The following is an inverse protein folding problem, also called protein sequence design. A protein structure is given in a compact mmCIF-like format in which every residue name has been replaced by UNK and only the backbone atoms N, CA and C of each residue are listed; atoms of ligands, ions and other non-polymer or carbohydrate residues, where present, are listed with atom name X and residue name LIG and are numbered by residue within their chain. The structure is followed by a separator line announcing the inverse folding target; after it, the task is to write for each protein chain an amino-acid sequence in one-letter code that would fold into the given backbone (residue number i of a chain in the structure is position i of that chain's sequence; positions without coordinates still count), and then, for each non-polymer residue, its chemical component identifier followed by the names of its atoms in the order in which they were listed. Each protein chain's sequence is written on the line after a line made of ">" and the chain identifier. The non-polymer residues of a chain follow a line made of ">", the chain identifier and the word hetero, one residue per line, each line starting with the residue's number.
data_IF_393238502881
#
_entry.id   IF_393238502881
#
_cell.length_a   1.000
_cell.length_b   1.000
_cell.length_c   1.000
_cell.angle_alpha   90.00
_cell.angle_beta   90.00
_cell.angle_gamma   90.00
#
_symmetry.space_group_name_H-M   'P 1'
#
loop_
_entity.id
_entity.type
_entity.pdbx_description
1 polymer ?
#
# COMPACT_ATOMS: atom_id res chain seq x y z
N UNK A 1 -5.41 -1.46 -19.22
CA UNK A 1 -6.17 -0.25 -18.95
C UNK A 1 -6.53 -0.61 -17.27
N UNK A 2 -6.04 0.94 -16.75
CA UNK A 2 -5.84 1.42 -15.55
C UNK A 2 -7.14 1.55 -15.12
N UNK A 3 -7.97 0.68 -14.04
CA UNK A 3 -9.42 1.26 -13.73
C UNK A 3 -9.37 2.73 -13.53
N UNK A 4 -10.47 3.14 -13.44
CA UNK A 4 -10.97 4.59 -12.86
C UNK A 4 -12.25 4.86 -12.88
N UNK A 5 -13.00 5.62 -11.72
CA UNK A 5 -13.87 5.62 -11.37
C UNK A 5 -14.50 7.41 -11.75
N UNK A 6 -15.47 7.45 -12.71
CA UNK A 6 -15.59 9.16 -12.07
C UNK A 6 -15.76 10.02 -10.50
N UNK A 7 -15.73 10.72 -10.61
CA UNK A 7 -15.86 11.86 -9.56
C UNK A 7 -16.74 11.07 -8.46
N UNK A 8 -18.24 11.24 -8.94
CA UNK A 8 -19.56 10.32 -8.97
C UNK A 8 -19.68 9.55 -8.41
N UNK A 9 -18.95 8.45 -8.73
CA UNK A 9 -18.58 6.93 -8.64
C UNK A 9 -17.98 6.82 -7.57
N UNK A 10 -16.76 7.64 -7.10
CA UNK A 10 -15.89 7.65 -6.12
C UNK A 10 -16.55 7.81 -4.76
N UNK A 11 -17.75 9.45 -5.13
CA UNK A 11 -18.84 9.95 -4.08
C UNK A 11 -19.34 8.79 -3.57
N UNK A 12 -19.93 7.72 -4.09
CA UNK A 12 -21.14 6.89 -3.91
C UNK A 12 -20.52 5.42 -3.21
N UNK A 13 -19.15 5.34 -4.12
CA UNK A 13 -18.37 4.65 -2.76
C UNK A 13 -18.10 5.05 -1.79
N UNK A 14 -17.75 5.87 -1.49
CA UNK A 14 -17.25 6.84 -0.35
C UNK A 14 -18.40 6.87 0.89
N UNK A 15 -19.14 7.68 0.22
CA UNK A 15 -20.81 7.21 1.06
C UNK A 15 -21.30 5.83 1.82
N UNK A 16 -20.98 4.58 0.38
CA UNK A 16 -21.22 3.35 1.14
C UNK A 16 -20.20 3.04 2.38
N UNK A 17 -18.96 3.43 2.27
CA UNK A 17 -18.02 3.24 3.42
C UNK A 17 -18.43 4.38 4.68
N UNK A 18 -18.72 5.47 4.72
CA UNK A 18 -19.36 6.32 5.70
C UNK A 18 -20.59 5.60 6.58
N UNK A 19 -21.31 5.14 5.77
CA UNK A 19 -22.79 4.77 6.16
C UNK A 19 -22.30 3.26 6.67
N UNK A 20 -21.50 2.87 6.57
CA UNK A 20 -20.61 1.30 6.82
C UNK A 20 -20.07 1.62 8.33
N UNK A 21 -19.20 2.69 8.48
CA UNK A 21 -18.55 3.26 10.12
C UNK A 21 -19.67 3.59 10.53
N UNK A 22 -20.82 4.33 10.08
CA UNK A 22 -21.35 5.51 11.61
C UNK A 22 -22.46 4.12 11.84
N UNK A 23 -22.78 3.26 10.88
CA UNK A 23 -23.42 1.76 11.38
C UNK A 23 -23.13 1.11 12.85
N UNK A 24 -21.32 0.74 12.30
CA UNK A 24 -20.95 -0.33 13.00
C UNK A 24 -20.13 0.44 13.61
N UNK A 25 -19.92 1.85 13.95
CA UNK A 25 -18.47 2.17 14.71
C UNK A 25 -19.54 3.35 16.00
N UNK A 26 -19.85 2.79 16.95
CA UNK A 26 -20.28 3.89 18.04
C UNK A 26 -18.96 4.78 18.69
N UNK A 27 -17.83 4.68 17.88
CA UNK A 27 -16.81 5.32 18.42
C UNK A 27 -16.04 6.57 17.92
N UNK A 28 -16.89 6.62 16.76
CA UNK A 28 -16.30 7.77 15.61
C UNK A 28 -17.14 9.26 16.33
N UNK A 29 -16.34 9.87 16.76
CA UNK A 29 -16.21 11.00 18.06
C UNK A 29 -17.23 12.05 17.16
N UNK A 30 -17.64 12.63 17.55
CA UNK A 30 -18.90 13.19 17.53
C UNK A 30 -17.58 14.84 16.69
N UNK A 31 -16.68 14.68 17.60
CA UNK A 31 -15.92 15.99 17.05
C UNK A 31 -15.39 15.83 15.44
N UNK A 32 -15.14 15.08 15.02
CA UNK A 32 -14.88 14.74 13.63
C UNK A 32 -15.94 14.93 12.53
N UNK A 33 -17.57 14.86 12.85
CA UNK A 33 -18.39 15.97 12.73
C UNK A 33 -18.47 17.28 12.61
N UNK A 34 -18.10 18.09 13.31
CA UNK A 34 -18.12 19.39 13.58
C UNK A 34 -16.61 20.34 12.43
N UNK A 35 -15.89 19.28 12.45
CA UNK A 35 -15.02 19.83 11.55
C UNK A 35 -14.92 20.01 9.82
N UNK A 36 -15.97 19.05 9.51
CA UNK A 36 -16.69 18.70 8.43
C UNK A 36 -17.29 19.78 7.82
N UNK A 37 -17.67 20.80 8.58
CA UNK A 37 -18.57 22.18 7.71
C UNK A 37 -18.21 22.76 8.44
N UNK A 38 -17.23 23.97 8.34
CA UNK A 38 -17.21 25.26 8.41
C UNK A 38 -18.94 25.99 7.77
N UNK A 39 -20.07 25.68 7.72
CA UNK A 39 -21.57 25.76 6.77
C UNK A 39 -22.08 25.30 7.74
N UNK A 40 -22.03 25.69 9.65
CA UNK A 40 -22.98 26.06 10.39
C UNK A 40 -24.16 24.67 10.63
N UNK A 41 -23.95 23.65 9.88
CA UNK A 41 -25.02 22.41 9.58
C UNK A 41 -24.59 21.37 11.30
N UNK A 42 -25.30 21.25 11.42
CA UNK A 42 -25.28 20.49 12.75
C UNK A 42 -25.10 19.28 13.06
N UNK A 43 -24.36 18.51 13.72
CA UNK A 43 -23.86 17.22 13.87
C UNK A 43 -24.81 16.33 13.40
N UNK A 44 -25.91 15.82 13.49
CA UNK A 44 -26.92 15.39 13.77
C UNK A 44 -27.50 15.34 12.59
N UNK A 45 -27.62 16.20 12.00
CA UNK A 45 -28.21 16.07 10.79
C UNK A 45 -27.32 15.37 9.71
N UNK A 46 -25.81 15.92 9.25
CA UNK A 46 -25.00 14.80 8.40
C UNK A 46 -25.37 13.43 8.74
N UNK A 47 -25.16 13.25 10.44
CA UNK A 47 -25.52 11.98 10.18
C UNK A 47 -26.69 11.12 10.05
N UNK A 48 -27.45 11.63 10.00
CA UNK A 48 -28.96 11.47 9.99
C UNK A 48 -28.83 11.13 8.60
N UNK A 49 -28.92 12.26 7.50
CA UNK A 49 -28.80 11.90 6.19
C UNK A 49 -27.86 11.60 5.39
N UNK A 50 -26.74 10.65 6.38
CA UNK A 50 -26.39 9.82 5.99
C UNK A 50 -26.25 8.44 6.12
N UNK A 51 -27.32 7.99 7.23
CA UNK A 51 -27.66 6.52 7.54
C UNK A 51 -29.78 6.90 7.03
N UNK A 52 -30.34 7.93 6.39
CA UNK A 52 -31.36 8.08 5.80
C UNK A 52 -31.09 7.72 3.99
N UNK A 53 -29.94 7.80 3.38
CA UNK A 53 -29.54 7.62 2.35
C UNK A 53 -30.07 8.70 1.56
N UNK A 54 -30.96 9.82 1.64
CA UNK A 54 -31.78 10.37 1.02
C UNK A 54 -30.62 11.82 1.18
N UNK A 55 -31.57 12.68 -0.40
CA UNK A 55 -31.78 13.93 -0.67
C UNK A 55 -30.33 14.42 -1.19
N UNK A 56 -30.30 15.74 -1.56
CA UNK A 56 -29.54 16.14 -2.63
C UNK A 56 -27.89 16.30 -2.28
N UNK A 57 -27.96 15.92 -1.02
CA UNK A 57 -26.49 16.50 -0.66
C UNK A 57 -26.09 15.14 0.45
N UNK A 58 -26.50 14.06 0.13
CA UNK A 58 -26.20 12.54 0.74
C UNK A 58 -24.96 12.27 0.43
N UNK A 59 -24.57 12.57 -0.88
CA UNK A 59 -23.16 11.73 -1.59
C UNK A 59 -21.63 12.41 -0.91
N UNK A 60 -22.24 14.09 -0.96
CA UNK A 60 -21.21 14.98 -0.47
C UNK A 60 -21.29 15.42 0.74
N UNK A 61 -22.00 14.54 1.80
CA UNK A 61 -21.77 14.90 3.35
C UNK A 61 -21.04 13.34 3.20
N UNK A 62 -21.74 12.20 2.96
CA UNK A 62 -20.78 10.57 3.05
C UNK A 62 -18.98 10.97 2.74
N UNK A 63 -19.04 11.85 1.85
CA UNK A 63 -17.95 11.45 1.32
C UNK A 63 -17.06 12.36 1.80
N UNK A 64 -17.33 13.52 2.11
CA UNK A 64 -16.64 15.14 3.00
C UNK A 64 -16.24 14.23 4.70
N UNK A 65 -17.25 13.16 4.94
CA UNK A 65 -16.78 13.03 6.30
C UNK A 65 -15.89 11.86 6.46
N UNK A 66 -15.76 11.21 5.17
CA UNK A 66 -15.00 9.54 4.88
C UNK A 66 -13.50 10.39 4.51
N UNK A 67 -13.55 11.33 4.02
CA UNK A 67 -12.60 12.33 3.47
C UNK A 67 -11.75 12.94 4.90
N UNK A 68 -12.24 13.21 5.89
CA UNK A 68 -12.02 13.81 6.82
C UNK A 68 -11.65 12.88 7.81
N UNK A 69 -11.97 11.81 8.16
CA UNK A 69 -11.90 10.18 8.50
C UNK A 69 -10.86 9.59 8.32
N UNK A 70 -10.90 9.86 7.01
CA UNK A 70 -9.36 8.56 6.06
C UNK A 70 -7.83 9.52 6.23
N UNK A 71 -8.31 11.27 6.32
CA UNK A 71 -7.12 12.14 6.47
C UNK A 71 -6.62 12.69 7.95
N UNK A 72 -7.38 11.80 9.07
CA UNK A 72 -7.52 12.37 10.10
C UNK A 72 -7.01 11.36 11.36
N UNK A 73 -7.49 10.55 11.24
CA UNK A 73 -7.65 9.17 11.82
C UNK A 73 -6.32 8.12 11.61
N UNK A 74 -5.35 8.05 12.21
CA UNK A 74 -4.41 7.63 12.18
C UNK A 74 -4.52 6.06 12.16
N UNK A 75 -5.57 5.96 12.86
CA UNK A 75 -5.61 4.09 13.07
C UNK A 75 -6.14 3.02 12.50
N UNK A 76 -7.18 3.51 11.47
CA UNK A 76 -7.88 2.55 9.67
C UNK A 76 -8.28 1.44 10.63
N UNK A 77 -8.09 1.05 11.99
CA UNK A 77 -8.58 -0.48 12.48
C UNK A 77 -9.83 -0.53 12.19
N UNK A 78 -10.75 0.58 12.58
CA UNK A 78 -12.26 0.20 12.81
C UNK A 78 -12.93 0.31 11.08
N UNK A 79 -12.24 0.57 9.95
CA UNK A 79 -12.84 0.80 8.53
C UNK A 79 -12.84 -1.09 8.04
N UNK A 80 -13.96 -0.68 7.25
CA UNK A 80 -14.31 -1.99 6.43
C UNK A 80 -13.24 -2.38 5.92
N UNK A 81 -12.71 -4.14 6.03
CA UNK A 81 -11.62 -4.64 4.98
C UNK A 81 -11.92 -3.98 3.93
N UNK A 82 -12.60 -4.16 3.03
CA UNK A 82 -13.35 -3.79 1.57
C UNK A 82 -15.10 -2.88 1.53
N UNK A 83 -15.09 -2.65 0.50
CA UNK A 83 -16.39 -1.94 -0.11
C UNK A 83 -16.66 -3.11 -1.23
N UNK A 84 -17.82 -3.40 -1.80
CA UNK A 84 -18.44 -3.82 -3.11
C UNK A 84 -18.66 -2.65 -3.74
N UNK A 85 -18.58 -1.88 -4.83
CA UNK A 85 -19.25 -1.00 -5.50
C UNK A 85 -19.17 -1.74 -7.27
N UNK A 86 -20.08 -1.66 -8.01
CA UNK A 86 -20.46 -2.36 -8.85
C UNK A 86 -19.72 -3.42 -9.35
N UNK A 87 -20.26 -4.41 -8.56
CA UNK A 87 -19.52 -5.94 -8.68
C UNK A 87 -17.60 -5.77 -8.40
N UNK A 88 -17.72 -4.86 -8.02
CA UNK A 88 -15.64 -4.77 -7.43
C UNK A 88 -15.48 -4.58 -6.34
N UNK A 89 -14.46 -5.35 -5.44
CA UNK A 89 -14.05 -5.66 -4.00
C UNK A 89 -12.74 -4.40 -4.32
N UNK A 90 -13.34 -3.28 -3.45
CA UNK A 90 -11.91 -2.23 -3.05
C UNK A 90 -11.77 -2.17 -2.11
N UNK A 91 -10.45 -3.03 -1.28
CA UNK A 91 -9.90 -2.87 -0.18
C UNK A 91 -9.82 -2.01 0.63
N UNK A 92 -9.15 -1.75 1.80
CA UNK A 92 -9.20 -0.87 2.59
C UNK A 92 -8.38 0.32 1.78
N UNK A 93 -7.12 -0.52 1.44
CA UNK A 93 -6.24 0.23 1.25
C UNK A 93 -6.10 0.98 -0.14
N UNK A 94 -7.19 0.30 -0.54
CA UNK A 94 -7.50 0.97 -2.28
C UNK A 94 -8.04 2.24 -2.06
N UNK A 95 -9.23 2.24 -1.11
CA UNK A 95 -10.07 3.10 -1.25
C UNK A 95 -9.59 4.08 -0.29
N UNK A 96 -8.78 4.19 0.61
CA UNK A 96 -8.56 5.28 1.47
C UNK A 96 -6.74 5.32 0.71
N UNK A 97 -6.16 5.34 -0.32
CA UNK A 97 -5.27 5.75 -1.16
C UNK A 97 -6.03 6.78 -1.98
N UNK A 98 -7.30 6.43 -2.72
CA UNK A 98 -7.92 7.11 -3.69
C UNK A 98 -8.08 8.18 -3.16
N UNK A 99 -8.99 8.30 -1.77
CA UNK A 99 -9.18 9.42 -0.61
C UNK A 99 -8.08 10.50 -0.35
N UNK A 100 -7.05 10.06 -0.12
CA UNK A 100 -5.98 10.49 -0.02
C UNK A 100 -5.60 11.61 -1.41
N UNK A 101 -5.50 11.04 -2.27
CA UNK A 101 -5.26 11.52 -4.12
C UNK A 101 -6.17 12.34 -3.82
N UNK A 102 -7.56 12.30 -3.65
CA UNK A 102 -8.70 13.16 -4.09
C UNK A 102 -8.19 14.60 -3.28
N UNK A 103 -8.20 14.31 -2.20
CA UNK A 103 -7.89 15.44 -1.26
C UNK A 103 -6.87 16.48 -1.30
N UNK A 104 -5.69 15.29 -1.77
CA UNK A 104 -4.31 16.25 -1.88
C UNK A 104 -4.57 16.67 -3.29
N UNK A 105 -5.24 16.11 -4.60
CA UNK A 105 -5.61 17.13 -5.67
C UNK A 105 -6.04 18.25 -5.48
N UNK A 106 -7.29 18.16 -4.61
CA UNK A 106 -8.24 19.50 -4.13
C UNK A 106 -7.88 20.56 -4.05
N UNK A 107 -7.15 20.15 -2.59
CA UNK A 107 -5.10 21.15 -2.04
C UNK A 107 -4.83 22.07 -3.21
N UNK A 108 -4.60 21.37 -4.23
CA UNK A 108 -3.53 22.04 -5.26
C UNK A 108 -4.40 22.94 -6.27
N UNK A 109 -5.27 21.84 -6.66
CA UNK A 109 -6.05 22.37 -8.30
C UNK A 109 -7.50 23.46 -8.01
N UNK A 110 -7.59 23.32 -6.30
CA UNK A 110 -9.29 23.72 -5.62
C UNK A 110 -10.72 23.34 -6.66
N UNK A 111 -10.42 22.34 -7.21
CA UNK A 111 -11.38 21.56 -7.85
C UNK A 111 -11.44 20.22 -7.96
N UNK A 112 -12.55 19.49 -8.02
CA UNK A 112 -12.53 18.15 -8.18
C UNK A 112 -11.80 17.71 -9.10
N UNK A 113 -11.55 16.14 -8.94
CA UNK A 113 -10.58 15.55 -10.39
C UNK A 113 -11.78 15.27 -11.10
N UNK A 114 -11.39 15.18 -11.99
CA UNK A 114 -13.13 14.31 -13.41
C UNK A 114 -13.15 12.59 -13.34
N UNK A 115 -11.92 12.19 -12.57
CA UNK A 115 -11.87 10.97 -13.00
C UNK A 115 -11.10 10.57 -11.97
N UNK A 116 -11.21 9.10 -10.87
CA UNK A 116 -10.12 8.90 -9.66
C UNK A 116 -9.46 7.59 -10.05
N UNK A 117 -7.92 7.74 -10.47
CA UNK A 117 -7.56 5.90 -10.96
C UNK A 117 -8.02 5.36 -9.10
N UNK A 118 -8.44 4.20 -10.01
CA UNK A 118 -8.43 3.00 -8.49
C UNK A 118 -6.71 2.03 -8.82
N UNK A 119 -5.88 2.72 -7.99
CA UNK A 119 -4.37 1.92 -7.96
C UNK A 119 -5.11 0.45 -6.61
N UNK A 120 -5.39 -0.39 -7.37
CA UNK A 120 -5.95 -1.08 -6.71
C UNK A 120 -5.23 -2.20 -5.85
N UNK A 121 -4.72 -2.70 -5.13
CA UNK A 121 -3.82 -4.07 -4.37
C UNK A 121 -3.06 -4.50 -5.46
N UNK A 122 -4.12 -4.76 -6.82
CA UNK A 122 -3.31 -5.42 -8.00
C UNK A 122 -2.51 -4.48 -9.17
N UNK A 123 -3.15 -3.29 -8.49
CA UNK A 123 -2.37 -2.04 -9.95
C UNK A 123 -1.40 -1.48 -9.39
N UNK A 124 -0.53 -2.48 -8.84
CA UNK A 124 1.22 -2.11 -8.17
C UNK A 124 2.10 -2.89 -9.65
N UNK A 125 1.20 -2.67 -10.93
CA UNK A 125 2.70 -3.21 -11.58
C UNK A 125 3.45 -2.40 -11.71
N UNK A 126 4.58 -1.81 -11.48
CA UNK A 126 5.96 -1.84 -12.03
C UNK A 126 5.14 -2.81 -13.36
N UNK A 127 4.87 -1.73 -14.23
CA UNK A 127 4.61 -2.30 -15.85
C UNK A 127 6.53 -3.22 -15.92
N UNK A 128 6.17 -4.25 -16.74
CA UNK A 128 6.91 -5.51 -17.13
C UNK A 128 8.67 -4.22 -17.15
N UNK A 129 7.99 -3.80 -18.13
CA UNK A 129 8.77 -2.46 -18.63
C UNK A 129 10.02 -2.13 -17.71
N UNK A 130 9.06 -1.07 -17.02
CA UNK A 130 10.01 -0.43 -15.47
C UNK A 130 10.48 -1.29 -14.77
N UNK A 131 10.48 -2.52 -14.44
CA UNK A 131 10.41 -4.19 -13.77
C UNK A 131 11.88 -4.54 -14.40
N UNK A 132 11.74 -4.31 -15.78
CA UNK A 132 13.18 -5.05 -16.81
C UNK A 132 14.25 -3.86 -16.89
N UNK A 133 13.98 -2.67 -17.08
CA UNK A 133 14.78 -1.22 -16.83
C UNK A 133 15.16 -1.46 -15.27
N UNK A 134 14.67 -1.45 -14.46
CA UNK A 134 15.41 -1.53 -12.59
C UNK A 134 16.26 -2.15 -12.88
N UNK A 135 16.04 -4.30 -13.30
CA UNK A 135 16.77 -5.32 -13.41
C UNK A 135 17.95 -5.25 -14.84
N UNK A 136 17.66 -4.49 -15.11
CA UNK A 136 19.28 -3.76 -16.43
C UNK A 136 19.76 -2.77 -15.45
N UNK A 137 19.80 -2.03 -14.82
CA UNK A 137 20.40 -1.15 -14.10
C UNK A 137 21.53 -2.10 -12.47
N UNK A 138 20.62 -2.73 -12.01
CA UNK A 138 20.67 -3.89 -10.68
C UNK A 138 21.82 -4.56 -11.66
N UNK A 139 21.59 -5.52 -13.02
CA UNK A 139 22.22 -6.38 -12.95
C UNK A 139 24.14 -5.49 -13.73
N UNK A 140 23.90 -4.29 -14.34
CA UNK A 140 24.85 -3.50 -15.02
C UNK A 140 26.18 -3.48 -12.89
N UNK A 141 25.27 -2.75 -12.22
CA UNK A 141 25.96 -2.82 -11.02
C UNK A 141 26.59 -4.17 -10.23
N UNK A 142 25.81 -4.60 -10.06
CA UNK A 142 25.56 -6.01 -8.85
C UNK A 142 26.43 -7.10 -10.22
N UNK A 143 25.91 -6.76 -11.52
CA UNK A 143 26.17 -8.51 -12.15
C UNK A 143 25.31 -9.66 -12.30
N UNK A 144 24.96 -9.97 -13.82
CA UNK A 144 24.51 -10.72 -13.88
C UNK A 144 23.24 -11.57 -13.14
N UNK A 145 21.79 -12.05 -13.18
CA UNK A 145 21.01 -12.80 -12.13
C UNK A 145 20.48 -14.01 -13.18
N UNK A 146 20.27 -15.31 -12.14
CA UNK A 146 19.56 -16.12 -12.92
C UNK A 146 17.87 -15.72 -12.21
N UNK A 147 18.18 -15.86 -11.38
CA UNK A 147 16.63 -15.67 -10.65
C UNK A 147 16.37 -15.19 -8.93
N UNK A 148 15.49 -14.82 -8.41
CA UNK A 148 15.41 -14.17 -7.17
C UNK A 148 16.58 -14.34 -6.10
N UNK A 149 16.49 -15.44 -6.01
CA UNK A 149 17.63 -15.88 -4.86
C UNK A 149 19.14 -15.58 -4.90
N UNK A 150 19.73 -15.83 -6.75
CA UNK A 150 20.95 -14.86 -7.12
C UNK A 150 21.00 -13.57 -6.48
N UNK A 151 20.26 -12.84 -7.19
CA UNK A 151 20.01 -11.15 -7.10
C UNK A 151 20.32 -10.79 -5.41
N UNK A 152 19.57 -11.73 -4.44
CA UNK A 152 19.94 -11.36 -3.34
C UNK A 152 21.02 -11.82 -2.56
N UNK A 153 21.74 -12.94 -2.99
CA UNK A 153 23.19 -13.26 -2.46
C UNK A 153 24.09 -12.17 -3.25
N UNK A 154 23.77 -11.54 -4.58
CA UNK A 154 24.44 -10.38 -5.24
C UNK A 154 24.79 -9.08 -3.95
N UNK A 155 23.69 -9.07 -4.00
CA UNK A 155 23.43 -7.38 -2.73
C UNK A 155 24.51 -7.79 -1.79
N UNK A 156 24.00 -9.28 -0.99
CA UNK A 156 25.17 -9.42 -0.04
C UNK A 156 26.56 -9.81 -0.36
N UNK A 157 26.89 -10.50 -1.28
CA UNK A 157 28.27 -10.24 -1.61
C UNK A 157 28.99 -8.93 -1.50
N UNK A 158 28.36 -8.12 -1.94
CA UNK A 158 28.75 -7.28 -1.75
C UNK A 158 28.85 -5.95 -0.75
N UNK A 159 28.22 -6.49 0.32
CA UNK A 159 28.75 -5.67 1.88
C UNK A 159 27.21 -5.07 1.82
N UNK A 160 26.26 -5.03 1.24
CA UNK A 160 24.74 -4.51 1.65
C UNK A 160 24.60 -5.02 2.70
N UNK A 161 24.31 -4.21 3.93
CA UNK A 161 23.69 -4.40 4.91
C UNK A 161 22.38 -4.44 5.26
N UNK A 162 21.43 -5.04 6.37
CA UNK A 162 20.10 -4.26 6.81
C UNK A 162 21.04 -3.28 7.59
N UNK A 163 20.07 -1.82 7.69
CA UNK A 163 19.96 -1.00 8.92
C UNK A 163 18.86 -0.56 9.29
N UNK A 164 18.06 0.25 10.22
CA UNK A 164 16.79 0.13 10.64
C UNK A 164 17.27 1.71 10.61
N UNK A 165 16.37 2.29 9.63
CA UNK A 165 16.38 4.11 9.60
C UNK A 165 15.08 4.17 9.29
N UNK A 166 14.07 4.74 10.49
CA UNK A 166 12.82 5.52 9.94
C UNK A 166 12.58 6.19 9.38
N UNK A 167 13.89 7.28 8.10
CA UNK A 167 13.65 7.98 7.74
C UNK A 167 13.87 8.16 6.06
N UNK A 168 14.19 6.36 5.79
CA UNK A 168 14.11 6.09 4.26
C UNK A 168 13.05 5.05 4.45
N UNK A 169 11.64 4.85 4.48
CA UNK A 169 10.76 3.58 4.20
C UNK A 169 9.87 4.30 3.33
N UNK A 170 10.55 5.61 2.47
CA UNK A 170 9.85 6.10 1.61
C UNK A 170 10.83 6.25 -0.05
N UNK A 171 10.19 6.14 -0.85
CA UNK A 171 10.61 6.79 -1.97
C UNK A 171 12.14 6.41 -2.34
N UNK A 172 12.73 5.25 -2.19
CA UNK A 172 13.95 4.73 -2.10
C UNK A 172 14.20 4.36 -3.61
N UNK A 173 16.00 4.56 -3.80
CA UNK A 173 15.81 4.44 -5.51
C UNK A 173 16.75 3.36 -5.29
N UNK A 174 17.33 2.73 -6.51
CA UNK A 174 18.56 1.95 -6.86
C UNK A 174 19.83 2.51 -6.92
N UNK A 175 19.89 3.89 -7.06
CA UNK A 175 21.29 4.39 -6.68
C UNK A 175 21.11 5.03 -5.51
N UNK A 176 19.91 5.38 -4.41
CA UNK A 176 20.46 5.82 -3.49
C UNK A 176 20.80 4.13 -2.36
N UNK A 177 20.18 2.92 -2.36
CA UNK A 177 20.89 1.84 -2.15
C UNK A 177 22.27 1.65 -2.43
N UNK A 178 22.54 1.97 -3.47
CA UNK A 178 23.49 2.01 -3.91
C UNK A 178 24.54 2.69 -3.12
N UNK A 179 24.87 3.94 -3.54
CA UNK A 179 25.58 4.98 -2.40
C UNK A 179 25.13 4.71 -0.95
N UNK A 180 24.30 4.40 -0.55
CA UNK A 180 24.10 4.13 1.38
C UNK A 180 24.94 2.41 1.31
N UNK A 181 25.35 1.50 0.79
CA UNK A 181 25.16 0.08 1.12
C UNK A 181 24.57 -0.58 2.44
N UNK A 182 23.05 0.26 2.04
CA UNK A 182 22.18 0.01 3.09
C UNK A 182 20.96 0.11 3.01
N UNK A 183 19.80 -1.20 3.28
CA UNK A 183 18.82 -1.47 2.94
C UNK A 183 18.01 -1.52 4.16
N UNK A 184 16.59 -1.22 4.69
CA UNK A 184 15.59 -1.52 5.68
C UNK A 184 14.86 -2.64 4.73
N UNK A 185 13.64 -3.00 5.84
CA UNK A 185 12.82 -4.17 5.23
C UNK A 185 11.75 -3.69 3.86
N UNK A 186 11.28 -2.44 4.01
CA UNK A 186 11.00 -1.31 3.12
C UNK A 186 11.70 -1.54 1.85
N UNK A 187 12.83 -0.93 1.76
CA UNK A 187 14.05 -0.83 0.66
C UNK A 187 14.23 -2.02 -0.04
N UNK A 188 14.49 -2.85 0.79
CA UNK A 188 15.00 -4.29 0.29
C UNK A 188 14.07 -5.13 -0.34
N UNK A 189 12.29 -4.94 0.31
CA UNK A 189 11.63 -5.50 -0.36
C UNK A 189 11.19 -5.24 -1.79
N UNK A 190 11.19 -3.78 -1.61
CA UNK A 190 10.55 -2.55 -3.00
C UNK A 190 11.67 -3.42 -4.11
N UNK A 191 13.17 -3.10 -3.79
CA UNK A 191 14.38 -3.48 -4.92
C UNK A 191 13.86 -5.06 -5.11
N UNK A 192 13.42 -5.96 -4.22
CA UNK A 192 13.55 -7.72 -4.88
C UNK A 192 12.02 -7.93 -5.29
N UNK A 193 11.61 -6.83 -4.90
CA UNK A 193 10.12 -7.16 -5.63
C UNK A 193 10.39 -6.73 -7.30
N UNK A 194 10.76 -5.62 -7.53
CA UNK A 194 10.66 -5.33 -8.87
C UNK A 194 11.34 -6.44 -10.02
N UNK A 195 12.97 -6.91 -8.95
CA UNK A 195 13.23 -7.63 -9.84
C UNK A 195 12.74 -9.43 -10.05
N UNK A 196 12.00 -9.67 -8.86
CA UNK A 196 11.52 -10.80 -9.15
C UNK A 196 9.91 -10.88 -10.38
N UNK A 197 9.61 -9.44 -10.72
CA UNK A 197 8.60 -8.84 -11.56
C UNK A 197 9.65 -9.62 -12.63
N UNK A 198 10.56 -8.69 -12.62
CA UNK A 198 11.31 -8.69 -13.98
C UNK A 198 11.55 -10.09 -14.19
N UNK A 199 12.04 -10.85 -13.87
CA UNK A 199 11.85 -12.47 -13.77
C UNK A 199 11.33 -13.24 -13.93
N UNK A 200 9.31 -12.70 -13.77
CA UNK A 200 8.93 -13.39 -14.13
C UNK A 200 8.16 -13.93 -12.54
N UNK A 201 8.06 -13.98 -11.73
CA UNK A 201 7.49 -14.04 -10.56
C UNK A 201 6.90 -13.34 -10.69
N UNK A 202 5.18 -14.03 -9.69
CA UNK A 202 4.49 -13.63 -9.10
C UNK A 202 4.97 -13.23 -7.31
N UNK A 203 4.43 -11.91 -7.22
CA UNK A 203 5.04 -11.47 -5.68
C UNK A 203 4.64 -11.26 -5.12
N UNK A 204 4.11 -10.89 -3.75
CA UNK A 204 3.57 -9.65 -3.23
C UNK A 204 4.02 -9.60 -1.93
N UNK A 205 4.01 -8.19 -0.98
CA UNK A 205 4.55 -7.49 -0.03
C UNK A 205 3.74 -8.35 0.81
N UNK A 206 4.15 -8.70 2.39
CA UNK A 206 3.93 -8.96 3.70
C UNK A 206 3.96 -8.15 4.65
N UNK A 207 2.94 -7.54 4.97
CA UNK A 207 3.49 -6.55 6.24
C UNK A 207 2.59 -7.38 7.15
N UNK A 208 3.70 -7.49 8.04
CA UNK A 208 3.34 -8.15 9.86
C UNK A 208 4.01 -7.19 10.98
N UNK A 209 3.07 -7.55 12.18
CA UNK A 209 3.28 -7.17 12.97
C UNK A 209 4.15 -8.32 13.91
N UNK A 210 5.24 -7.82 14.28
CA UNK A 210 6.39 -8.71 15.26
C UNK A 210 6.55 -7.78 16.62
N UNK A 211 6.78 -8.62 17.52
CA UNK A 211 7.36 -8.05 18.92
C UNK A 211 8.02 -6.45 19.14
N UNK A 212 9.35 -6.56 17.84
CA UNK A 212 9.77 -5.25 17.41
C UNK A 212 8.84 -4.00 16.54
N UNK A 213 8.05 -4.44 16.61
CA UNK A 213 7.29 -3.78 15.23
C UNK A 213 6.71 -4.05 13.98
N UNK A 214 6.16 -3.03 13.43
CA UNK A 214 5.74 -3.70 11.66
C UNK A 214 7.46 -4.16 10.77
N UNK A 215 6.89 -5.02 10.17
CA UNK A 215 8.00 -5.45 9.04
C UNK A 215 7.30 -6.08 7.71
N UNK A 216 8.30 -5.41 6.74
CA UNK A 216 7.98 -6.15 5.42
C UNK A 216 8.90 -7.30 4.70
N UNK A 217 8.27 -8.74 4.33
CA UNK A 217 8.86 -9.10 3.41
C UNK A 217 8.14 -9.84 2.38
N UNK A 218 8.09 -10.76 1.46
CA UNK A 218 7.87 -11.11 0.13
C UNK A 218 7.41 -12.35 0.33
N UNK A 219 5.89 -12.79 -0.36
CA UNK A 219 6.25 -13.93 -1.19
C UNK A 219 5.57 -14.13 -2.61
N UNK A 220 6.88 -15.06 -3.49
CA UNK A 220 6.93 -15.32 -4.54
C UNK A 220 6.38 -16.74 -5.01
N UNK A 221 5.65 -16.46 -6.10
CA UNK A 221 5.43 -18.08 -7.05
C UNK A 221 5.80 -18.00 -8.09
N UNK A 222 6.80 -18.75 -8.80
CA UNK A 222 6.96 -18.88 -10.31
C UNK A 222 7.45 -20.24 -10.46
N UNK A 223 6.35 -20.50 -11.59
CA UNK A 223 6.34 -22.21 -12.51
C UNK A 223 7.20 -22.96 -12.07
N UNK A 224 8.37 -22.63 -12.30
CA UNK A 224 9.86 -23.26 -12.64
C UNK A 224 10.46 -23.30 -11.57
N UNK A 225 11.28 -22.38 -10.72
CA UNK A 225 11.39 -21.92 -9.82
C UNK A 225 11.04 -22.14 -8.18
N UNK A 226 9.83 -22.50 -8.22
CA UNK A 226 9.13 -22.81 -7.02
C UNK A 226 8.01 -23.44 -6.97
N UNK A 227 7.93 -24.50 -8.53
CA UNK A 227 6.97 -25.68 -8.79
C UNK A 227 5.55 -25.06 -8.50
N UNK A 228 5.63 -23.40 -8.71
CA UNK A 228 4.12 -23.04 -9.10
C UNK A 228 3.64 -22.72 -7.26
N UNK A 229 4.31 -23.18 -6.24
CA UNK A 229 3.83 -22.54 -4.92
C UNK A 229 4.26 -21.46 -4.51
N UNK A 230 3.42 -20.68 -3.45
CA UNK A 230 4.03 -19.76 -2.98
C UNK A 230 5.34 -19.65 -1.64
N UNK A 231 5.90 -19.14 -1.83
CA UNK A 231 7.24 -19.20 -1.05
C UNK A 231 7.10 -17.99 0.23
N UNK A 232 8.25 -18.15 0.87
CA UNK A 232 8.18 -16.84 1.52
C UNK A 232 9.79 -16.55 1.71
N UNK A 233 10.54 -15.15 1.50
CA UNK A 233 11.36 -14.13 1.24
C UNK A 233 11.79 -13.49 1.84
N UNK A 234 12.43 -12.98 3.13
CA UNK A 234 12.72 -11.68 3.80
C UNK A 234 13.83 -11.25 3.50
N UNK A 235 13.94 -10.40 2.48
CA UNK A 235 15.13 -9.68 2.49
C UNK A 235 16.28 -9.41 3.31
N UNK A 236 15.33 -8.28 4.08
CA UNK A 236 16.32 -7.68 4.87
C UNK A 236 16.81 -8.96 6.26
N UNK A 237 15.88 -9.55 6.40
CA UNK A 237 16.69 -10.87 7.19
C UNK A 237 18.38 -11.68 6.75
N UNK A 238 17.65 -11.80 5.44
CA UNK A 238 19.05 -12.34 4.65
C UNK A 238 20.32 -11.53 4.83
N UNK A 239 20.15 -9.91 4.61
CA UNK A 239 21.37 -9.16 4.44
C UNK A 239 21.64 -8.68 6.13
N UNK A 240 20.97 -9.10 7.16
CA UNK A 240 21.44 -8.91 7.85
C UNK A 240 22.32 -9.44 8.88
N UNK A 241 22.68 -10.65 7.73
CA UNK A 241 23.94 -11.90 8.68
C UNK A 241 23.62 -12.59 9.80
N UNK A 242 22.15 -13.13 9.83
CA UNK A 242 22.13 -14.17 11.33
C UNK A 242 22.62 -15.14 10.99
N UNK A 243 23.27 -15.77 9.47
CA UNK A 243 23.85 -16.64 9.55
C UNK A 243 23.00 -17.84 9.28
N UNK A 244 21.36 -17.61 8.91
CA UNK A 244 20.34 -18.30 8.55
C UNK A 244 20.45 -18.44 7.00
N UNK A 245 21.13 -17.92 6.32
CA UNK A 245 21.33 -18.41 4.47
C UNK A 245 19.81 -17.48 4.13
N UNK A 246 19.31 -17.78 2.67
CA UNK A 246 18.38 -17.21 1.97
C UNK A 246 17.31 -17.66 2.28
N UNK A 247 17.19 -18.56 3.08
CA UNK A 247 15.85 -18.80 3.77
C UNK A 247 15.37 -18.65 5.46
N UNK A 248 16.42 -17.22 5.60
CA UNK A 248 16.02 -16.71 6.65
C UNK A 248 14.66 -15.10 6.80
N UNK A 249 14.18 -15.82 7.83
CA UNK A 249 13.01 -15.07 7.71
C UNK A 249 12.61 -14.61 8.95
N UNK A 250 12.70 -13.31 9.63
CA UNK A 250 12.52 -12.80 10.77
C UNK A 250 10.91 -13.02 11.29
N UNK A 251 10.41 -12.69 12.36
CA UNK A 251 8.90 -12.63 12.22
C UNK A 251 8.33 -13.85 11.57
N UNK A 252 8.68 -14.67 11.33
CA UNK A 252 7.42 -15.85 10.70
C UNK A 252 6.25 -16.30 11.56
N UNK A 253 6.38 -15.85 12.65
CA UNK A 253 4.82 -16.23 13.27
C UNK A 253 4.49 -14.36 13.78
N UNK A 254 4.74 -13.47 13.01
CA UNK A 254 4.49 -12.23 13.21
C UNK A 254 2.86 -12.19 12.88
N UNK A 255 1.81 -11.40 13.57
CA UNK A 255 0.54 -11.44 12.85
C UNK A 255 0.30 -10.82 11.64
N UNK A 256 -0.58 -11.57 10.27
CA UNK A 256 -0.35 -10.53 9.44
C UNK A 256 -0.89 -9.28 9.52
N UNK A 257 -0.71 -8.40 8.78
CA UNK A 257 -1.78 -7.43 8.86
C UNK A 257 -2.34 -7.18 7.42
N UNK A 258 -1.48 -7.05 6.52
CA UNK A 258 -1.54 -6.80 5.42
C UNK A 258 -0.52 -7.39 4.28
N UNK A 259 -1.72 -8.31 2.59
CA UNK A 259 -0.84 -8.20 1.55
C UNK A 259 -0.89 -6.91 0.96
N UNK A 260 -0.06 -6.74 0.54
CA UNK A 260 0.32 -5.42 -0.55
C UNK A 260 -0.31 -4.01 0.12
N UNK A 261 -0.20 -3.61 0.91
CA UNK A 261 -0.01 -3.01 1.24
C UNK A 261 0.14 -1.17 0.79
N UNK A 262 -0.41 -0.28 0.45
CA UNK A 262 -0.42 0.60 -0.64
C UNK A 262 0.42 1.19 -0.11
N UNK A 263 0.72 1.91 1.22
CA UNK A 263 1.63 2.72 1.41
C UNK A 263 3.42 2.18 0.86
N UNK A 264 3.74 0.43 0.98
CA UNK A 264 4.43 -0.13 0.18
C UNK A 264 4.54 -0.02 -1.41
N UNK A 265 3.26 0.10 -2.00
CA UNK A 265 3.49 -0.26 -3.27
C UNK A 265 3.44 1.07 -3.53
N UNK A 266 3.09 1.94 -2.80
CA UNK A 266 3.17 3.70 -3.37
C UNK A 266 4.48 3.80 -3.72
N UNK A 267 4.88 3.15 -2.63
CA UNK A 267 6.74 3.67 -2.96
C UNK A 267 7.65 2.78 -3.51
N UNK A 268 6.70 1.90 -3.94
CA UNK A 268 7.54 0.88 -5.04
C UNK A 268 8.34 1.09 -5.87
N UNK A 269 9.56 1.04 -6.25
CA UNK A 269 10.55 1.70 -6.75
C UNK A 269 9.58 1.73 -8.19
N UNK A 270 10.25 2.61 -9.13
CA UNK A 270 9.68 3.02 -10.73
C UNK A 270 11.48 2.99 -11.77
#
# INVERSE_FOLDING_TARGET
>A
MTEKLTYNEYEKMMVKIAYWLIKNNKKVSEKDYYNINNHGVKKTYIKTKILEGKGVKYTAYGTAYMEHCITHDKSYQNYPNYVTFKNTKYYKDTYTDMCKRVVAYRKTHKRNPKTVRVQGSNSNNITNNTAKKLLKEFEDYFGKVTDFDSALRKIKSRGYAYYYNSQYNNHTTLQRIIKRKGVNCTDSSQLMRAIAIAKGYKVQFIHVMCSSGGHVRLRLKHKKNTNGKWIYRDPACVLSDNGKGITCNWCMNGKLIAYDPSWVLADAME
#
